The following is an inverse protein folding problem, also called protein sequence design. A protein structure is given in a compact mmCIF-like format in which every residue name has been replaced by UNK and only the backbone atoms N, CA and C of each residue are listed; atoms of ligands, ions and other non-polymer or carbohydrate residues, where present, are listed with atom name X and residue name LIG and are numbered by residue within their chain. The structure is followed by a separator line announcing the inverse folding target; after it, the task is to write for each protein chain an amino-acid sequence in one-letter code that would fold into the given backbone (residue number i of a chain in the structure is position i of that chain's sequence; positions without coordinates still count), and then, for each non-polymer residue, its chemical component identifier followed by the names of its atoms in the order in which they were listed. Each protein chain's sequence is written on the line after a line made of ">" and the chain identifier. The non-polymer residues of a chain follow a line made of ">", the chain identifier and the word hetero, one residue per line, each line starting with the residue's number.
data_IF_867852222851
#
_entry.id   IF_867852222851
#
_cell.length_a   1.000
_cell.length_b   1.000
_cell.length_c   1.000
_cell.angle_alpha   90.00
_cell.angle_beta   90.00
_cell.angle_gamma   90.00
#
_symmetry.space_group_name_H-M   'P 1'
#
loop_
_entity.id
_entity.type
_entity.pdbx_description
1 polymer ?
#
# COMPACT_ATOMS: atom_id res chain seq x y z
N UNK A 1 -0.77 -19.15 -11.06
CA UNK A 1 -0.61 -18.27 -10.09
C UNK A 1 0.27 -17.18 -10.76
N UNK A 2 0.14 -16.35 -9.92
CA UNK A 2 0.74 -14.52 -10.48
C UNK A 2 2.05 -15.01 -9.67
N UNK A 3 3.13 -14.26 -9.71
CA UNK A 3 4.37 -13.98 -9.14
C UNK A 3 4.15 -12.83 -8.24
N UNK A 4 3.44 -12.27 -8.04
CA UNK A 4 2.98 -11.08 -7.02
C UNK A 4 1.58 -11.08 -6.86
N UNK A 5 1.33 -10.99 -5.22
CA UNK A 5 0.07 -11.01 -4.72
C UNK A 5 -0.10 -9.74 -3.91
N UNK A 6 -1.47 -9.32 -3.73
CA UNK A 6 -1.70 -8.00 -3.31
C UNK A 6 -3.05 -8.20 -2.01
N UNK A 7 -3.34 -7.93 -0.95
CA UNK A 7 -3.98 -8.02 0.12
C UNK A 7 -4.30 -6.71 0.82
N UNK A 8 -5.53 -5.78 0.65
CA UNK A 8 -6.00 -4.95 1.50
C UNK A 8 -6.87 -5.16 2.45
N UNK A 9 -6.78 -4.74 3.61
CA UNK A 9 -7.50 -4.62 4.80
C UNK A 9 -8.00 -3.02 5.67
N UNK A 10 -9.66 -2.94 5.69
CA UNK A 10 -9.58 -2.08 6.29
C UNK A 10 -8.87 -1.57 7.88
N UNK A 11 -8.70 -0.67 8.06
CA UNK A 11 -8.98 -0.50 10.03
C UNK A 11 -8.93 1.09 10.05
N UNK A 12 -8.54 1.17 11.92
CA UNK A 12 -8.91 2.06 12.25
C UNK A 12 -8.09 2.99 12.12
N UNK A 13 -8.03 4.60 11.83
CA UNK A 13 -9.56 5.02 12.16
C UNK A 13 -10.12 5.45 10.86
N UNK A 14 -11.64 5.53 11.30
CA UNK A 14 -12.62 5.87 10.38
C UNK A 14 -12.50 7.34 10.36
N UNK A 15 -12.31 8.24 9.18
CA UNK A 15 -12.69 9.67 8.89
C UNK A 15 -13.85 10.06 7.93
N UNK A 16 -14.43 11.23 8.09
CA UNK A 16 -15.63 11.40 7.62
C UNK A 16 -16.01 10.10 6.50
N UNK A 17 -16.18 9.35 7.20
CA UNK A 17 -16.77 7.75 6.53
C UNK A 17 -15.41 6.77 5.37
N UNK A 18 -14.24 7.23 5.46
CA UNK A 18 -13.45 6.38 4.95
C UNK A 18 -12.66 5.59 6.20
N UNK A 19 -12.48 4.65 5.31
CA UNK A 19 -11.20 4.00 6.11
C UNK A 19 -10.49 4.18 5.96
N UNK A 20 -8.99 3.83 6.85
CA UNK A 20 -7.57 3.42 6.71
C UNK A 20 -7.94 2.19 6.22
N UNK A 21 -6.40 1.88 5.66
CA UNK A 21 -6.28 0.99 5.06
C UNK A 21 -4.85 0.45 5.01
N UNK A 22 -4.63 -1.40 5.12
CA UNK A 22 -3.49 -2.17 5.72
C UNK A 22 -3.28 -2.60 3.96
N UNK A 23 -1.95 -2.43 3.27
CA UNK A 23 -2.17 -2.44 1.99
C UNK A 23 -0.55 -3.79 2.13
N UNK A 24 -0.81 -4.69 1.52
CA UNK A 24 0.27 -6.10 2.00
C UNK A 24 0.81 -6.25 0.28
N UNK A 25 2.26 -5.97 -0.30
CA UNK A 25 2.40 -6.42 -1.08
C UNK A 25 3.56 -7.72 -1.30
N UNK A 26 3.56 -9.06 -1.99
CA UNK A 26 4.23 -9.83 -1.57
C UNK A 26 4.99 -10.48 -3.57
N UNK A 27 6.35 -10.75 -2.93
CA UNK A 27 6.86 -10.96 -4.48
C UNK A 27 7.01 -12.23 -4.37
N UNK A 28 6.19 -13.24 -4.52
CA UNK A 28 6.62 -14.74 -5.06
C UNK A 28 7.63 -15.18 -5.98
N UNK A 29 8.38 -14.39 -7.03
CA UNK A 29 9.17 -14.53 -7.12
C UNK A 29 10.64 -15.25 -6.70
N UNK A 30 11.14 -16.52 -7.26
CA UNK A 30 12.27 -17.31 -6.11
C UNK A 30 13.95 -16.30 -6.06
N UNK A 31 13.75 -15.59 -7.29
CA UNK A 31 15.25 -14.90 -7.70
C UNK A 31 14.92 -14.14 -8.40
N UNK A 32 16.13 -13.12 -8.62
CA UNK A 32 16.25 -11.90 -9.17
C UNK A 32 16.25 -10.56 -8.60
N UNK A 33 15.96 -9.15 -9.40
CA UNK A 33 16.20 -8.30 -8.46
C UNK A 33 14.88 -7.36 -7.92
N UNK A 34 14.93 -6.79 -6.73
CA UNK A 34 13.89 -6.32 -6.56
C UNK A 34 12.96 -5.77 -7.31
N UNK A 35 11.75 -5.49 -7.54
CA UNK A 35 10.71 -4.97 -8.67
C UNK A 35 9.54 -4.14 -7.61
N UNK A 36 9.60 -3.51 -8.47
CA UNK A 36 8.34 -2.26 -8.40
C UNK A 36 6.83 -2.92 -8.86
N UNK A 37 6.08 -3.14 -7.94
CA UNK A 37 4.56 -3.37 -7.36
C UNK A 37 4.04 -2.17 -7.41
N UNK A 38 2.77 -1.90 -8.36
CA UNK A 38 2.14 -0.96 -8.50
C UNK A 38 0.52 -0.95 -9.08
N UNK A 39 -0.11 -0.54 -8.31
CA UNK A 39 -1.55 -0.71 -8.25
C UNK A 39 -1.99 0.50 -8.20
N UNK A 40 -3.08 1.12 -8.71
CA UNK A 40 -3.63 2.66 -8.37
C UNK A 40 -4.86 2.10 -7.15
N UNK A 41 -4.86 3.02 -6.78
CA UNK A 41 -5.37 2.99 -5.28
C UNK A 41 -6.66 2.93 -5.54
N UNK A 42 -7.50 3.41 -6.16
CA UNK A 42 -8.66 3.23 -6.81
C UNK A 42 -9.32 1.47 -7.21
N UNK A 43 -8.30 0.87 -7.30
CA UNK A 43 -8.17 -0.55 -7.65
C UNK A 43 -8.43 -1.27 -6.33
N UNK A 44 -7.02 -1.09 -5.30
CA UNK A 44 -6.75 -1.13 -3.57
C UNK A 44 -7.80 -1.00 -3.40
N UNK A 45 -8.58 0.51 -3.31
CA UNK A 45 -9.23 0.47 -2.53
C UNK A 45 -10.90 1.38 -3.61
N UNK A 46 -11.60 0.23 -3.99
CA UNK A 46 -12.68 0.55 -4.68
C UNK A 46 -14.09 1.84 -4.51
N UNK A 47 -14.03 1.72 -2.90
CA UNK A 47 -14.63 2.73 -2.64
C UNK A 47 -13.94 3.78 -1.61
N UNK A 48 -12.66 4.62 -2.09
CA UNK A 48 -12.29 5.91 -2.32
C UNK A 48 -12.85 6.63 -2.61
N UNK A 49 -13.49 7.85 -2.18
CA UNK A 49 -13.81 9.01 -2.59
C UNK A 49 -12.87 9.79 -2.77
N UNK A 50 -13.05 10.53 -4.21
CA UNK A 50 -12.00 11.50 -4.71
C UNK A 50 -10.95 12.16 -4.51
N UNK A 51 -11.66 13.00 -3.51
CA UNK A 51 -10.76 14.43 -2.73
C UNK A 51 -10.21 13.56 -1.27
N UNK A 52 -10.30 12.02 -1.26
CA UNK A 52 -9.92 11.35 0.16
C UNK A 52 -7.96 11.07 -0.01
N UNK A 53 -7.52 11.50 0.87
CA UNK A 53 -5.83 11.33 0.96
C UNK A 53 -5.45 10.98 1.99
N UNK A 54 -4.49 9.89 1.23
CA UNK A 54 -3.98 8.47 1.85
C UNK A 54 -2.63 9.31 2.59
N UNK A 55 -2.00 9.59 3.51
CA UNK A 55 -0.79 9.22 3.71
C UNK A 55 -0.74 8.16 3.97
N UNK A 56 0.97 7.90 3.64
CA UNK A 56 1.17 6.12 3.52
C UNK A 56 2.28 6.01 4.13
N UNK A 57 2.29 5.07 5.36
CA UNK A 57 3.16 4.80 6.26
C UNK A 57 3.60 3.50 5.92
N UNK A 58 5.07 3.19 5.93
CA UNK A 58 5.34 2.06 5.74
C UNK A 58 6.04 1.07 7.28
N UNK A 59 5.52 0.06 7.24
CA UNK A 59 5.32 -0.48 8.47
C UNK A 59 6.90 -1.05 9.04
N UNK A 60 7.60 -1.00 7.63
CA UNK A 60 9.41 -1.48 8.05
C UNK A 60 10.08 -1.15 8.37
N UNK A 61 10.20 0.82 8.91
CA UNK A 61 10.86 1.47 8.21
C UNK A 61 10.93 1.95 9.39
N UNK A 62 12.27 2.12 10.55
CA UNK A 62 12.41 2.77 11.46
C UNK A 62 11.22 4.03 12.39
N UNK A 63 11.12 4.45 13.11
CA UNK A 63 10.36 5.49 13.88
C UNK A 63 10.78 6.89 13.39
N UNK A 64 9.51 7.69 12.67
CA UNK A 64 10.02 9.22 12.11
C UNK A 64 10.50 8.86 10.54
N UNK A 65 10.66 7.56 10.16
CA UNK A 65 11.47 7.37 8.55
C UNK A 65 9.88 6.74 8.01
N UNK A 66 8.83 6.50 8.49
CA UNK A 66 7.57 5.57 8.28
C UNK A 66 6.44 6.24 7.22
N UNK A 67 6.77 7.72 6.85
CA UNK A 67 6.32 8.51 5.54
C UNK A 67 6.90 8.48 4.92
N UNK A 68 5.79 7.54 3.97
CA UNK A 68 6.77 7.75 2.19
C UNK A 68 6.28 8.98 1.64
N UNK A 69 4.44 9.67 1.79
CA UNK A 69 3.80 10.56 0.87
C UNK A 69 2.78 10.65 1.43
N UNK A 70 1.68 11.11 0.12
CA UNK A 70 0.11 10.84 0.01
C UNK A 70 -0.09 10.95 -1.24
N UNK A 71 -1.15 10.07 -0.90
CA UNK A 71 -1.84 9.23 -2.30
C UNK A 71 -3.60 9.68 -2.28
N UNK A 72 -4.19 10.10 -3.59
CA UNK A 72 -5.48 9.96 -3.80
C UNK A 72 -5.63 8.98 -4.46
N UNK A 73 -7.04 8.84 -4.90
CA UNK A 73 -7.86 7.79 -5.18
C UNK A 73 -6.87 7.21 -6.65
N UNK A 74 -6.92 8.40 -7.03
CA UNK A 74 -6.23 8.29 -8.69
C UNK A 74 -4.52 8.03 -8.95
N UNK A 75 -3.76 8.45 -7.56
CA UNK A 75 -2.43 7.95 -7.58
C UNK A 75 -2.25 6.35 -7.59
N UNK A 76 -0.89 6.04 -8.26
CA UNK A 76 -0.45 4.50 -7.93
C UNK A 76 0.19 4.91 -6.76
N UNK A 77 0.20 3.74 -5.89
CA UNK A 77 0.60 2.65 -4.42
C UNK A 77 1.69 1.85 -5.27
N UNK A 78 2.73 2.63 -5.58
CA UNK A 78 4.04 1.73 -5.69
C UNK A 78 4.94 1.58 -4.88
N UNK A 79 5.94 0.15 -4.93
CA UNK A 79 6.46 -0.32 -3.71
C UNK A 79 7.62 -1.08 -4.09
N UNK A 80 9.01 -0.74 -4.00
CA UNK A 80 9.65 -1.76 -4.04
C UNK A 80 9.98 -3.08 -3.29
N UNK A 81 9.79 -4.23 -4.15
CA UNK A 81 9.56 -5.25 -3.27
C UNK A 81 10.53 -6.51 -3.79
N UNK A 82 11.64 -6.62 -2.91
CA UNK A 82 12.18 -8.22 -2.91
C UNK A 82 11.69 -9.36 -3.56
N UNK A 83 12.39 -10.07 -3.89
CA UNK A 83 12.38 -11.20 -4.42
C UNK A 83 12.43 -12.44 -3.11
N UNK A 84 12.51 -13.64 -3.46
CA UNK A 84 12.37 -14.60 -2.46
C UNK A 84 11.42 -14.77 -1.11
N UNK A 85 10.13 -14.33 -1.49
CA UNK A 85 8.26 -13.97 -0.73
C UNK A 85 8.64 -13.13 0.32
N UNK A 86 9.61 -11.82 0.19
CA UNK A 86 9.60 -10.85 0.11
C UNK A 86 8.38 -9.78 0.51
N UNK A 87 7.67 -9.37 1.55
CA UNK A 87 6.56 -8.75 1.88
C UNK A 87 7.28 -7.01 2.16
N UNK A 88 6.15 -6.38 1.73
CA UNK A 88 6.43 -4.70 2.05
C UNK A 88 4.30 -4.70 2.36
N UNK A 89 4.82 -4.04 3.56
CA UNK A 89 3.43 -3.62 4.41
C UNK A 89 2.85 -2.21 4.57
N UNK A 90 2.29 -1.57 3.62
CA UNK A 90 1.87 -0.31 4.34
C UNK A 90 0.69 0.59 4.95
N UNK A 91 0.88 1.00 6.06
CA UNK A 91 -0.76 1.53 5.80
C UNK A 91 -0.69 3.20 5.66
N UNK A 92 -2.41 3.20 4.94
CA UNK A 92 -2.88 3.95 3.88
C UNK A 92 -3.92 4.86 4.78
N UNK A 93 -3.11 5.84 5.92
CA UNK A 93 -4.34 6.89 7.03
C UNK A 93 -5.06 7.89 6.44
N UNK A 94 -6.38 7.79 6.79
CA UNK A 94 -6.92 8.93 5.97
C UNK A 94 -6.88 9.88 6.50
N UNK A 95 -6.64 11.22 5.40
CA UNK A 95 -6.60 12.89 6.38
C UNK A 95 -7.94 13.74 6.26
#
# INVERSE_FOLDING_TARGET
>A
NSETQVWVKPVEPVVNGQWSQVVTYLNRRPMGHPIYISHKVSELIPSAVKETKYEVHDLFLDEGKEVLGTVTKDDNLELLVHTSGAVRVVKLLVK
#
